data_IF_975358673173
#
_entry.id   IF_975358673173
#
_cell.length_a   1.000
_cell.length_b   1.000
_cell.length_c   1.000
_cell.angle_alpha   90.00
_cell.angle_beta   90.00
_cell.angle_gamma   90.00
#
_symmetry.space_group_name_H-M   'P 1'
#
loop_
_entity.id
_entity.type
_entity.pdbx_description
1 polymer ?
#
# COMPACT_ATOMS: atom_id res chain seq x y z
N UNK A 1 13.95 5.02 -19.42
CA UNK A 1 12.46 5.43 -18.74
C UNK A 1 13.10 5.75 -17.26
N UNK A 2 13.02 6.57 -16.90
CA UNK A 2 13.68 6.76 -15.29
C UNK A 2 11.96 6.87 -14.74
N UNK A 3 12.28 6.14 -13.52
CA UNK A 3 11.57 5.68 -12.70
C UNK A 3 11.60 7.06 -11.89
N UNK A 4 10.55 8.32 -12.24
CA UNK A 4 10.49 9.13 -11.67
C UNK A 4 10.28 8.84 -9.67
N UNK A 5 11.20 9.41 -9.22
CA UNK A 5 11.23 9.12 -7.50
C UNK A 5 10.15 9.26 -6.93
N UNK A 6 9.82 8.01 -6.46
CA UNK A 6 8.89 8.00 -5.28
C UNK A 6 8.83 9.82 -4.31
N UNK A 7 7.82 10.16 -4.04
CA UNK A 7 8.21 11.70 -2.51
C UNK A 7 8.42 10.64 -1.38
N UNK A 8 9.04 11.94 -0.70
CA UNK A 8 9.97 11.36 0.69
C UNK A 8 8.46 10.75 1.17
N UNK A 9 7.01 11.55 1.26
CA UNK A 9 6.26 11.42 1.71
C UNK A 9 5.60 9.79 1.50
N UNK A 10 5.43 9.51 0.09
CA UNK A 10 5.35 8.31 -0.64
C UNK A 10 6.01 7.05 -0.09
N UNK A 11 7.32 7.29 0.17
CA UNK A 11 8.13 6.51 0.80
C UNK A 11 7.96 6.00 2.49
N UNK A 12 8.06 7.13 3.16
CA UNK A 12 7.07 7.30 4.39
C UNK A 12 6.40 6.27 4.63
N UNK A 13 5.37 6.78 3.66
CA UNK A 13 3.40 5.93 3.74
C UNK A 13 3.91 4.31 3.86
N UNK A 14 4.79 3.95 2.57
CA UNK A 14 5.30 2.66 2.39
C UNK A 14 6.03 2.11 3.53
N UNK A 15 6.93 2.38 4.23
CA UNK A 15 7.66 1.89 5.04
C UNK A 15 6.54 1.77 6.76
N UNK A 16 5.71 3.25 6.86
CA UNK A 16 4.63 3.08 7.99
C UNK A 16 3.98 1.30 7.39
N UNK A 17 3.38 1.69 6.54
CA UNK A 17 2.41 0.15 5.93
C UNK A 17 3.03 -0.93 6.16
N UNK A 18 3.98 -0.95 5.84
CA UNK A 18 5.27 -2.75 6.10
C UNK A 18 5.51 -2.45 7.36
N UNK A 19 5.95 -1.29 8.11
CA UNK A 19 5.49 -1.40 9.64
C UNK A 19 4.40 -2.08 10.20
N UNK A 20 3.36 -1.74 9.69
CA UNK A 20 1.80 -2.26 10.50
C UNK A 20 1.94 -3.71 10.13
N UNK A 21 2.40 -3.42 8.35
CA UNK A 21 2.14 -5.27 8.11
C UNK A 21 2.65 -6.10 8.88
N UNK A 22 4.44 -5.68 9.32
CA UNK A 22 5.19 -7.44 9.90
C UNK A 22 4.24 -7.41 11.12
N UNK A 23 3.83 -6.28 11.80
CA UNK A 23 3.16 -6.37 13.07
C UNK A 23 1.91 -6.87 13.89
N UNK A 24 0.94 -6.27 12.86
CA UNK A 24 -0.56 -6.92 12.83
C UNK A 24 -1.13 -7.47 11.75
N UNK A 25 -0.03 -8.09 10.88
CA UNK A 25 -1.01 -9.09 9.73
C UNK A 25 -1.30 -10.07 10.37
N UNK A 26 -2.11 -10.90 9.83
CA UNK A 26 -2.94 -12.61 10.42
C UNK A 26 -1.96 -13.23 9.76
N UNK A 27 -1.62 -13.04 8.27
CA UNK A 27 -0.48 -14.06 7.45
C UNK A 27 0.65 -13.84 7.75
N UNK A 28 1.36 -14.85 8.45
CA UNK A 28 2.68 -14.88 8.92
C UNK A 28 3.65 -14.58 7.76
N UNK A 29 3.07 -15.03 6.61
CA UNK A 29 4.11 -14.85 4.97
C UNK A 29 4.35 -13.71 4.94
N UNK A 30 3.41 -12.92 4.99
CA UNK A 30 3.14 -11.34 5.18
C UNK A 30 3.87 -10.37 6.25
N UNK A 31 3.95 -11.03 7.44
CA UNK A 31 4.79 -10.63 7.90
C UNK A 31 6.34 -10.42 7.73
N UNK A 32 6.80 -11.70 7.52
CA UNK A 32 8.11 -12.31 6.75
C UNK A 32 8.42 -11.40 5.54
N UNK A 33 7.78 -10.55 4.57
CA UNK A 33 7.54 -10.65 3.49
C UNK A 33 7.73 -8.77 3.68
N UNK A 34 7.41 -8.27 4.48
CA UNK A 34 7.43 -7.33 5.24
C UNK A 34 8.61 -7.06 6.12
N UNK A 35 9.20 -7.81 6.86
CA UNK A 35 10.52 -7.73 7.29
C UNK A 35 11.68 -7.82 6.39
N UNK A 36 11.62 -9.02 5.25
CA UNK A 36 12.68 -8.73 4.28
C UNK A 36 12.91 -7.54 3.82
N UNK A 37 11.46 -6.77 3.29
CA UNK A 37 12.09 -5.29 2.84
C UNK A 37 12.58 -4.76 3.84
N UNK A 38 11.97 -4.19 4.87
CA UNK A 38 12.58 -3.55 5.64
C UNK A 38 14.01 -3.63 6.43
N UNK A 39 14.17 -5.06 5.94
CA UNK A 39 15.54 -5.97 5.92
C UNK A 39 16.32 -5.05 4.92
N UNK A 40 15.68 -5.00 3.81
CA UNK A 40 16.77 -4.65 2.64
C UNK A 40 17.42 -6.60 2.31
N UNK A 41 16.31 -7.24 2.68
CA UNK A 41 17.11 -8.53 1.91
C UNK A 41 16.19 -8.95 0.90
N UNK A 42 15.09 -8.18 0.42
CA UNK A 42 14.05 -8.11 -0.63
C UNK A 42 13.99 -6.82 -0.70
N UNK A 43 14.04 -5.80 -2.29
CA UNK A 43 13.45 -4.98 -2.96
C UNK A 43 11.56 -4.52 -2.89
N UNK A 44 11.01 -3.87 -2.40
CA UNK A 44 9.61 -3.88 -2.54
C UNK A 44 9.12 -4.01 -3.88
N UNK A 45 9.90 -4.10 -5.12
CA UNK A 45 9.84 -4.33 -6.45
C UNK A 45 9.48 -5.84 -6.32
N UNK A 46 10.32 -6.42 -5.90
CA UNK A 46 10.68 -7.81 -5.71
C UNK A 46 9.54 -8.63 -5.15
N UNK A 47 8.99 -7.55 -3.43
CA UNK A 47 7.78 -8.32 -2.83
C UNK A 47 6.78 -8.41 -3.37
N UNK A 48 6.37 -6.76 -4.22
CA UNK A 48 4.74 -6.87 -5.11
C UNK A 48 4.89 -7.86 -6.20
N UNK A 49 6.25 -8.12 -6.91
CA UNK A 49 6.28 -9.24 -8.00
C UNK A 49 5.93 -10.82 -7.25
N UNK A 50 6.36 -10.81 -5.74
CA UNK A 50 5.86 -12.30 -5.09
C UNK A 50 4.66 -12.68 -5.14
N UNK A 51 4.38 -13.93 -5.18
CA UNK A 51 3.23 -15.09 -5.12
C UNK A 51 2.79 -14.55 -3.74
N UNK A 52 3.44 -14.96 -2.84
CA UNK A 52 3.31 -14.57 -1.47
C UNK A 52 2.63 -12.97 -1.43
N UNK A 53 2.64 -11.73 -2.11
CA UNK A 53 1.95 -10.93 -1.64
C UNK A 53 0.70 -11.06 -2.38
N UNK A 54 0.48 -11.35 -3.60
CA UNK A 54 -0.36 -11.64 -4.52
C UNK A 54 -1.60 -12.59 -3.92
N UNK A 55 -1.13 -13.59 -3.22
CA UNK A 55 -1.82 -14.55 -2.38
C UNK A 55 -2.77 -14.39 -1.60
N UNK A 56 -1.95 -13.37 -0.61
CA UNK A 56 -2.77 -12.68 0.52
C UNK A 56 -3.43 -11.84 0.18
N UNK A 57 -2.88 -10.56 -0.41
CA UNK A 57 -3.38 -9.52 -0.39
C UNK A 57 -5.27 -9.90 -1.78
N UNK A 58 -4.88 -10.71 -2.66
CA UNK A 58 -6.53 -11.54 -3.81
C UNK A 58 -7.26 -11.52 -2.73
N UNK A 59 -7.64 -12.02 -1.88
CA UNK A 59 -9.08 -12.01 -0.71
C UNK A 59 -9.57 -10.52 -1.06
N UNK A 60 -8.93 -9.75 -0.20
CA UNK A 60 -9.30 -8.51 0.30
C UNK A 60 -9.33 -7.64 -1.29
N UNK A 61 -8.65 -7.91 -2.19
CA UNK A 61 -8.54 -6.96 -3.75
C UNK A 61 -9.84 -7.45 -4.17
N UNK A 62 -9.93 -8.82 -4.00
CA UNK A 62 -11.46 -9.68 -4.83
C UNK A 62 -12.46 -8.44 -4.24
N UNK A 63 -12.68 -8.44 -2.69
CA UNK A 63 -13.53 -7.97 -1.75
C UNK A 63 -14.07 -6.50 -2.30
N UNK A 64 -13.09 -5.81 -2.36
CA UNK A 64 -12.52 -4.43 -2.68
C UNK A 64 -12.60 -3.94 -4.06
N UNK A 65 -12.69 -5.12 -5.64
CA UNK A 65 -13.10 -5.02 -6.69
C UNK A 65 -14.96 -5.47 -7.23
N UNK A 66 -15.20 -6.16 -6.12
CA UNK A 66 -16.77 -6.40 -6.14
C UNK A 66 -17.53 -5.48 -5.75
N UNK A 67 -17.29 -5.06 -4.56
CA UNK A 67 -17.67 -3.96 -4.02
C UNK A 67 -17.54 -2.22 -4.73
N UNK A 68 -16.64 -2.05 -5.46
CA UNK A 68 -16.36 -0.92 -6.24
C UNK A 68 -17.16 -0.93 -7.61
N UNK A 69 -16.91 -2.60 -7.94
CA UNK A 69 -17.93 -2.29 -9.43
C UNK A 69 -19.50 -2.41 -8.55
N UNK A 70 -19.62 -3.03 -7.72
CA UNK A 70 -21.30 -2.39 -7.70
C UNK A 70 -21.69 -1.19 -6.80
N UNK A 71 -20.52 -0.01 -7.08
CA UNK A 71 -20.85 1.17 -6.28
C UNK A 71 -21.44 1.74 -7.96
N UNK A 72 -22.15 3.41 -7.02
CA UNK A 72 -22.52 3.95 -8.24
C UNK A 72 -21.38 5.42 -8.27
N UNK A 73 -21.57 5.54 -9.59
CA UNK A 73 -20.48 6.73 -9.83
C UNK A 73 -20.43 7.52 -8.69
N UNK A 74 -21.29 8.07 -8.37
CA UNK A 74 -21.51 9.05 -7.47
C UNK A 74 -19.96 9.11 -5.63
N UNK A 75 -20.66 7.59 -5.32
CA UNK A 75 -19.89 6.97 -4.29
C UNK A 75 -18.56 6.69 -4.67
N UNK A 76 -18.30 6.14 -6.25
CA UNK A 76 -16.74 5.95 -6.62
C UNK A 76 -15.90 7.02 -6.56
N UNK A 77 -16.71 8.48 -6.99
CA UNK A 77 -16.17 10.06 -6.63
C UNK A 77 -15.87 10.10 -5.62
N UNK A 78 -16.43 9.95 -4.42
CA UNK A 78 -16.56 10.06 -3.35
C UNK A 78 -14.89 9.48 -2.87
N UNK A 79 -14.84 8.19 -3.01
CA UNK A 79 -13.72 6.74 -2.33
C UNK A 79 -12.40 8.10 -3.09
N UNK A 80 -12.58 8.20 -4.40
CA UNK A 80 -11.35 9.17 -4.89
C UNK A 80 -11.09 10.14 -4.14
N UNK A 81 -12.07 11.03 -3.88
CA UNK A 81 -11.67 12.12 -3.28
C UNK A 81 -11.06 12.23 -1.75
N UNK A 82 -11.78 10.85 -1.18
CA UNK A 82 -10.88 10.19 0.12
C UNK A 82 -9.96 9.93 0.04
N UNK A 83 -9.28 8.90 -0.86
CA UNK A 83 -8.21 8.89 -1.59
C UNK A 83 -7.25 9.91 -1.37
N UNK A 84 -7.55 10.73 -2.57
CA UNK A 84 -6.94 11.86 -2.94
C UNK A 84 -6.39 12.75 -1.44
N UNK A 85 -7.37 12.72 -0.48
CA UNK A 85 -7.46 13.93 0.23
C UNK A 85 -6.31 12.73 1.58
N UNK A 86 -6.29 11.82 1.47
CA UNK A 86 -5.53 10.93 2.22
C UNK A 86 -4.01 11.22 1.79
N UNK A 87 -3.22 10.95 0.35
CA UNK A 87 -2.51 11.20 -0.24
C UNK A 87 -1.55 12.72 0.19
N UNK A 88 -2.70 13.63 0.04
CA UNK A 88 -2.10 15.10 -0.01
C UNK A 88 -1.67 15.22 1.52
N UNK A 89 -2.83 14.35 2.47
CA UNK A 89 -2.07 14.88 4.26
C UNK A 89 -0.88 14.41 4.30
N UNK A 90 -0.65 13.13 3.74
CA UNK A 90 0.68 12.54 3.77
C UNK A 90 1.90 13.42 3.07
N UNK A 91 1.52 14.12 2.11
CA UNK A 91 2.48 14.81 1.56
C UNK A 91 2.99 15.90 2.32
N UNK A 92 1.81 16.48 3.01
CA UNK A 92 1.67 18.17 3.60
C UNK A 92 2.60 17.84 4.92
N UNK A 93 2.19 16.57 5.18
CA UNK A 93 2.95 15.80 7.08
C UNK A 93 4.36 15.81 6.92
N UNK A 94 4.92 15.22 5.61
CA UNK A 94 6.23 15.03 5.27
C UNK A 94 6.84 16.68 4.68
N UNK A 95 6.60 17.63 4.72
CA UNK A 95 6.70 19.05 3.96
C UNK A 95 7.09 19.81 5.36
N UNK A 96 6.40 19.25 6.36
CA UNK A 96 6.40 20.18 7.97
C UNK A 96 7.58 19.60 8.93
N UNK A 97 8.79 18.99 8.45
CA UNK A 97 9.63 18.40 9.14
C UNK A 97 10.90 18.86 8.58
#
# INVERSE_FOLDING_TARGET
MSYQGRSRGEQQLVEQLLIHLQREADDERLRDLASDVLGGRLSLREAMASSVYTEAVAPAMNEYSERYTAMDQKDRDTEAQRAGAIVRKLEEADQSQ
#
